data_IF_071954261214
#
_entry.id   IF_071954261214
#
_cell.length_a   1.000
_cell.length_b   1.000
_cell.length_c   1.000
_cell.angle_alpha   90.00
_cell.angle_beta   90.00
_cell.angle_gamma   90.00
#
_symmetry.space_group_name_H-M   'P 1'
#
loop_
_entity.id
_entity.type
_entity.pdbx_description
1 polymer ?
#
# COMPACT_ATOMS: atom_id res chain seq x y z
N UNK A 1 -17.78 2.98 -20.67
CA UNK A 1 -18.00 4.43 -19.96
C UNK A 1 -18.86 4.18 -19.71
N UNK A 2 -18.88 4.10 -18.04
CA UNK A 2 -19.83 4.09 -16.90
C UNK A 2 -20.57 5.64 -16.74
N UNK A 3 -21.94 5.37 -16.58
CA UNK A 3 -22.61 6.54 -16.58
C UNK A 3 -23.15 7.48 -14.97
N UNK A 4 -23.36 8.74 -14.82
CA UNK A 4 -23.14 9.40 -13.27
C UNK A 4 -24.15 8.39 -12.69
N UNK A 5 -25.18 7.96 -13.10
CA UNK A 5 -26.34 7.32 -12.28
C UNK A 5 -25.75 5.98 -11.44
N UNK A 6 -25.06 5.23 -11.63
CA UNK A 6 -24.03 3.79 -11.56
C UNK A 6 -23.05 4.17 -10.54
N UNK A 7 -22.38 5.15 -11.34
CA UNK A 7 -21.68 5.81 -9.86
C UNK A 7 -22.46 6.11 -8.39
N UNK A 8 -23.41 7.00 -8.21
CA UNK A 8 -23.65 7.65 -7.56
C UNK A 8 -25.01 6.35 -6.53
N UNK A 9 -25.41 5.29 -7.65
CA UNK A 9 -26.03 4.76 -6.65
C UNK A 9 -25.86 3.12 -6.66
N UNK A 10 -24.80 3.07 -7.16
CA UNK A 10 -23.86 1.41 -6.95
C UNK A 10 -22.23 1.41 -5.89
N UNK A 11 -21.59 2.64 -6.57
CA UNK A 11 -20.28 2.87 -6.48
C UNK A 11 -19.47 3.38 -5.71
N UNK A 12 -20.17 4.49 -5.66
CA UNK A 12 -20.14 5.40 -4.37
C UNK A 12 -20.28 4.90 -2.78
N UNK A 13 -21.75 4.08 -2.90
CA UNK A 13 -22.07 3.82 -1.81
C UNK A 13 -21.13 3.09 -0.59
N UNK A 14 -19.87 2.21 -1.81
CA UNK A 14 -19.37 1.00 -0.80
C UNK A 14 -18.00 1.70 -0.51
N UNK A 15 -17.72 3.29 -1.47
CA UNK A 15 -16.64 4.16 -0.91
C UNK A 15 -17.06 4.17 0.63
N UNK A 16 -18.30 5.03 0.84
CA UNK A 16 -18.92 5.70 1.81
C UNK A 16 -18.93 4.24 2.62
N UNK A 17 -19.40 3.55 2.70
CA UNK A 17 -19.72 2.53 3.83
C UNK A 17 -18.28 1.97 4.01
N UNK A 18 -16.59 1.66 3.57
CA UNK A 18 -15.68 1.81 4.06
C UNK A 18 -15.61 2.91 5.30
N UNK A 19 -15.84 4.07 4.53
CA UNK A 19 -15.11 5.40 5.24
C UNK A 19 -16.04 5.19 7.05
N UNK A 20 -17.42 4.85 6.31
CA UNK A 20 -17.82 4.60 7.65
C UNK A 20 -17.50 3.75 8.34
N UNK A 21 -17.26 2.24 8.01
CA UNK A 21 -16.76 1.07 8.99
C UNK A 21 -15.58 1.68 9.73
N UNK A 22 -14.55 2.36 9.12
CA UNK A 22 -13.22 3.41 9.28
C UNK A 22 -13.70 3.66 10.64
N UNK A 23 -14.14 5.26 10.48
CA UNK A 23 -14.78 5.83 11.62
C UNK A 23 -15.58 4.73 12.52
N UNK A 24 -16.37 3.84 12.60
CA UNK A 24 -16.57 2.81 13.35
C UNK A 24 -16.09 1.88 13.99
N UNK A 25 -14.45 1.71 13.69
CA UNK A 25 -13.93 0.77 14.07
C UNK A 25 -14.22 -0.93 13.59
N UNK A 26 -15.29 -0.38 12.56
CA UNK A 26 -15.72 -2.14 12.22
C UNK A 26 -14.85 -2.60 11.41
N UNK A 27 -14.15 -3.87 11.43
CA UNK A 27 -13.06 -4.31 10.79
C UNK A 27 -13.93 -5.80 10.18
N UNK A 28 -15.41 -5.81 10.69
CA UNK A 28 -16.02 -6.66 9.92
C UNK A 28 -16.84 -6.46 9.01
N UNK A 29 -17.31 -5.21 8.44
CA UNK A 29 -17.94 -4.27 7.52
C UNK A 29 -16.73 -4.63 6.64
N UNK A 30 -15.76 -3.76 6.41
CA UNK A 30 -14.75 -4.16 6.19
C UNK A 30 -14.09 -4.77 5.52
N UNK A 31 -13.91 -6.11 6.26
CA UNK A 31 -13.81 -7.12 4.96
C UNK A 31 -14.60 -7.29 4.10
N UNK A 32 -16.09 -6.97 4.34
CA UNK A 32 -17.17 -7.46 3.31
C UNK A 32 -17.19 -6.61 1.62
N UNK A 33 -16.36 -5.47 1.96
CA UNK A 33 -16.67 -4.10 1.06
C UNK A 33 -15.04 -4.71 0.50
N UNK A 34 -14.34 -5.26 0.59
CA UNK A 34 -12.69 -5.23 0.00
C UNK A 34 -12.59 -6.66 -0.68
N UNK A 35 -12.09 -6.65 -1.78
CA UNK A 35 -11.49 -7.48 -2.78
C UNK A 35 -10.38 -8.83 -2.25
N UNK A 36 -10.89 -9.82 -1.33
CA UNK A 36 -9.90 -11.16 -0.76
C UNK A 36 -8.47 -10.79 -1.35
N UNK A 37 -7.90 -10.66 -2.58
CA UNK A 37 -6.33 -10.76 -3.03
C UNK A 37 -6.18 -9.18 -3.41
N UNK A 38 -6.49 -8.03 -2.99
CA UNK A 38 -6.80 -6.52 -3.12
C UNK A 38 -5.48 -6.68 -2.53
N UNK A 39 -4.93 -4.84 -2.23
CA UNK A 39 -4.16 -4.38 -1.90
C UNK A 39 -4.50 -3.29 -0.29
N UNK A 40 -6.17 -3.00 -0.68
CA UNK A 40 -6.68 -2.88 0.50
C UNK A 40 -6.53 -3.90 1.82
N UNK A 41 -7.56 -5.02 1.16
CA UNK A 41 -7.74 -6.36 2.08
C UNK A 41 -6.14 -7.04 2.76
N UNK A 42 -5.05 -6.64 1.91
CA UNK A 42 -3.68 -6.88 2.72
C UNK A 42 -3.53 -5.54 4.12
N UNK A 43 -3.60 -4.57 3.37
CA UNK A 43 -3.69 -3.43 4.41
C UNK A 43 -4.22 -3.78 5.65
N UNK A 44 -5.44 -4.22 5.89
CA UNK A 44 -6.43 -4.29 7.16
C UNK A 44 -6.06 -5.26 7.54
N UNK A 45 -5.46 -6.54 6.71
CA UNK A 45 -5.24 -7.83 7.70
C UNK A 45 -3.71 -7.98 8.02
N UNK A 46 -2.75 -6.63 7.78
CA UNK A 46 -1.14 -6.60 8.01
C UNK A 46 -1.59 -5.58 9.06
N UNK A 47 -2.06 -4.70 9.41
CA UNK A 47 -2.23 -3.35 10.39
C UNK A 47 -4.09 -3.01 10.71
N UNK A 48 -4.86 -3.86 10.80
CA UNK A 48 -5.72 -4.03 11.44
C UNK A 48 -6.48 -2.32 10.38
N UNK A 49 -7.85 -2.10 11.40
CA UNK A 49 -8.58 -0.58 10.82
C UNK A 49 -8.14 0.48 10.78
N UNK A 50 -7.22 0.79 12.07
CA UNK A 50 -6.50 2.20 12.23
C UNK A 50 -5.05 2.68 10.76
N UNK A 51 -4.96 1.77 10.04
CA UNK A 51 -4.35 1.88 8.95
C UNK A 51 -5.15 2.72 7.87
N UNK A 52 -6.54 2.28 7.76
CA UNK A 52 -7.41 3.20 6.86
C UNK A 52 -8.19 4.74 7.76
N UNK A 53 -7.85 4.98 8.62
CA UNK A 53 -7.63 6.60 8.90
C UNK A 53 -6.64 7.14 8.29
N UNK A 54 -5.74 6.55 8.69
CA UNK A 54 -4.62 7.69 7.36
C UNK A 54 -4.77 7.09 5.87
N UNK A 55 -4.84 6.28 5.18
CA UNK A 55 -5.36 5.77 3.74
C UNK A 55 -6.53 6.16 3.41
N UNK A 56 -7.84 6.83 4.19
CA UNK A 56 -8.73 7.24 3.88
C UNK A 56 -8.99 9.03 4.32
N UNK A 57 -7.70 9.31 5.15
CA UNK A 57 -7.78 10.75 5.88
C UNK A 57 -8.71 10.85 6.70
N UNK A 58 -9.43 10.13 7.39
CA UNK A 58 -10.44 10.54 8.62
C UNK A 58 -9.59 11.12 9.60
N UNK A 59 -8.41 10.91 9.50
CA UNK A 59 -7.46 11.79 10.38
C UNK A 59 -7.73 12.88 10.27
N UNK A 60 -8.18 13.46 9.10
CA UNK A 60 -8.58 15.31 9.00
C UNK A 60 -9.50 15.45 10.15
N UNK A 61 -10.59 14.86 10.45
CA UNK A 61 -11.68 15.05 11.86
C UNK A 61 -12.31 16.21 10.79
N UNK A 62 -13.00 15.99 9.81
CA UNK A 62 -13.67 17.04 8.46
C UNK A 62 -14.72 16.09 8.28
N UNK A 63 -16.00 16.82 8.25
CA UNK A 63 -17.25 16.34 8.18
C UNK A 63 -17.78 16.24 7.12
N UNK A 64 -17.31 16.88 6.00
CA UNK A 64 -17.86 17.14 4.46
C UNK A 64 -16.58 16.36 3.36
N UNK A 65 -16.66 15.62 2.86
CA UNK A 65 -16.13 15.16 1.73
C UNK A 65 -16.76 15.96 -0.09
N UNK A 66 -16.26 15.62 -0.87
CA UNK A 66 -16.97 15.75 -2.46
C UNK A 66 -16.26 14.60 -3.22
N UNK A 67 -17.21 13.74 -3.80
CA UNK A 67 -16.46 13.20 -5.15
C UNK A 67 -15.73 14.12 -6.24
N UNK A 68 -14.60 14.10 -6.59
CA UNK A 68 -14.39 15.05 -7.53
C UNK A 68 -14.06 14.73 -8.86
N UNK A 69 -13.91 13.10 -8.82
CA UNK A 69 -14.01 12.46 -10.51
C UNK A 69 -14.13 10.98 -10.06
N UNK A 70 -14.50 10.39 -11.24
CA UNK A 70 -14.62 9.24 -11.61
C UNK A 70 -14.20 8.73 -12.85
N UNK A 71 -12.95 7.74 -12.55
CA UNK A 71 -12.86 7.14 -13.94
C UNK A 71 -12.85 5.66 -14.80
N UNK A 72 -13.38 5.36 -15.23
CA UNK A 72 -13.16 4.04 -15.76
C UNK A 72 -12.09 3.18 -16.50
N UNK A 73 -10.81 2.06 -16.33
CA UNK A 73 -10.06 1.81 -16.88
C UNK A 73 -9.85 0.27 -17.15
N UNK A 74 -9.44 -0.32 -17.89
CA UNK A 74 -8.94 -1.60 -18.71
C UNK A 74 -10.56 -2.03 -18.66
N UNK A 75 -11.27 -1.17 -19.85
CA UNK A 75 -12.59 -1.63 -20.70
C UNK A 75 -13.22 -1.75 -19.78
N UNK A 76 -13.94 -1.16 -18.46
CA UNK A 76 -14.65 -1.50 -17.81
C UNK A 76 -14.30 -2.26 -16.68
N UNK A 77 -13.17 -2.73 -16.39
CA UNK A 77 -12.85 -3.64 -15.20
C UNK A 77 -12.65 -2.85 -13.72
N UNK A 78 -11.94 -1.86 -13.93
CA UNK A 78 -12.15 -0.56 -12.91
C UNK A 78 -12.73 0.40 -12.75
N UNK A 79 -13.17 0.76 -11.64
CA UNK A 79 -13.32 2.38 -11.21
C UNK A 79 -12.53 2.47 -10.47
N UNK A 80 -12.07 4.41 -10.79
CA UNK A 80 -11.33 5.21 -9.60
C UNK A 80 -12.38 5.91 -9.36
N UNK A 81 -12.82 6.36 -8.38
CA UNK A 81 -13.32 7.34 -7.53
C UNK A 81 -12.20 7.93 -6.51
N UNK A 82 -12.55 9.23 -7.24
CA UNK A 82 -11.37 10.54 -6.61
C UNK A 82 -12.20 10.99 -5.61
N UNK A 83 -12.01 11.61 -4.88
CA UNK A 83 -12.54 12.52 -3.07
C UNK A 83 -11.61 13.07 -2.52
N UNK A 84 -12.27 14.51 -2.23
CA UNK A 84 -11.44 15.12 -1.36
C UNK A 84 -11.96 15.38 -0.13
N UNK A 85 -11.21 15.71 1.21
CA UNK A 85 -12.09 16.27 2.54
C UNK A 85 -11.53 17.89 1.80
N UNK A 86 -12.69 18.64 1.95
CA UNK A 86 -12.44 20.13 1.83
C UNK A 86 -12.29 20.83 3.20
N UNK A 87 -11.51 21.68 3.08
CA UNK A 87 -10.96 22.74 4.50
C UNK A 87 -12.43 23.09 4.87
N UNK A 88 -12.65 22.78 5.89
CA UNK A 88 -13.68 23.61 6.72
C UNK A 88 -13.57 24.87 6.86
N UNK A 89 -15.11 26.08 6.35
CA UNK A 89 -14.71 27.53 6.16
C UNK A 89 -13.86 28.14 5.37
N UNK A 90 -13.22 27.10 4.22
CA UNK A 90 -12.65 27.66 2.88
C UNK A 90 -13.92 27.89 2.05
N UNK A 91 -13.10 29.25 1.01
CA UNK A 91 -13.96 29.75 0.02
C UNK A 91 -14.33 28.73 -1.04
N UNK A 92 -15.44 28.79 -1.39
CA UNK A 92 -16.08 27.31 -2.45
C UNK A 92 -15.47 25.80 -2.15
N UNK A 93 -15.48 25.19 -0.84
CA UNK A 93 -14.67 24.06 -0.16
C UNK A 93 -13.64 23.81 -1.02
N UNK A 94 -12.65 24.95 -0.87
CA UNK A 94 -11.18 24.41 -1.80
C UNK A 94 -10.23 23.79 -1.14
N UNK A 95 -9.95 22.41 -1.91
CA UNK A 95 -9.25 21.88 -1.55
C UNK A 95 -7.46 21.24 -2.35
N UNK A 96 -6.19 20.71 -1.67
CA UNK A 96 -5.36 20.49 -2.21
C UNK A 96 -5.46 19.42 -2.74
N UNK A 97 -4.19 19.04 -3.39
CA UNK A 97 -3.83 17.43 -3.41
C UNK A 97 -3.22 16.98 -2.40
N UNK A 98 -3.27 17.44 -1.10
CA UNK A 98 -2.80 17.12 0.18
C UNK A 98 -4.17 16.43 0.81
N UNK A 99 -5.01 16.97 -0.08
CA UNK A 99 -6.89 16.31 0.81
C UNK A 99 -7.47 15.32 -0.14
N UNK A 100 -6.59 15.01 -1.56
CA UNK A 100 -7.28 13.75 -2.43
C UNK A 100 -7.46 12.55 -1.81
N UNK A 101 -8.08 11.90 -1.57
CA UNK A 101 -8.02 10.67 -1.73
C UNK A 101 -8.09 9.68 -3.42
N UNK A 102 -7.86 8.72 -3.72
CA UNK A 102 -8.47 7.78 -4.50
C UNK A 102 -8.65 6.19 -4.28
N UNK A 103 -10.05 5.50 -4.60
CA UNK A 103 -10.52 4.75 -4.33
C UNK A 103 -10.56 3.59 -5.43
N UNK A 104 -10.20 2.53 -5.79
CA UNK A 104 -9.94 2.06 -6.96
C UNK A 104 -11.08 0.60 -6.68
N UNK A 105 -11.31 0.65 -7.73
CA UNK A 105 -13.09 -0.77 -7.33
C UNK A 105 -13.20 -1.73 -8.39
N UNK A 106 -13.60 -2.91 -8.57
CA UNK A 106 -13.84 -3.94 -9.39
C UNK A 106 -15.11 -4.38 -8.84
N UNK A 107 -15.81 -5.38 -9.98
CA UNK A 107 -16.55 -6.08 -9.66
C UNK A 107 -16.00 -7.70 -9.43
N UNK A 108 -16.81 -8.08 -8.20
CA UNK A 108 -16.00 -9.70 -8.22
C UNK A 108 -17.73 -10.30 -7.81
N UNK A 109 -18.76 -11.25 -8.34
CA UNK A 109 -19.54 -11.84 -8.23
C UNK A 109 -20.68 -11.10 -8.67
N UNK A 110 -20.85 -9.99 -9.43
CA UNK A 110 -21.76 -9.17 -9.37
C UNK A 110 -21.83 -8.09 -8.30
N UNK A 111 -20.90 -8.09 -7.00
CA UNK A 111 -20.45 -6.98 -6.68
C UNK A 111 -19.66 -5.84 -6.67
N UNK A 112 -19.40 -4.32 -6.36
CA UNK A 112 -18.78 -3.73 -6.36
C UNK A 112 -17.66 -4.14 -5.28
N UNK A 113 -16.01 -3.92 -5.37
CA UNK A 113 -15.42 -4.52 -4.29
C UNK A 113 -14.11 -3.52 -4.41
N UNK A 114 -13.81 -2.85 -3.05
CA UNK A 114 -12.79 -2.37 -3.35
C UNK A 114 -11.25 -2.96 -3.51
N UNK A 115 -10.15 -2.65 -4.24
CA UNK A 115 -9.38 -2.84 -4.86
C UNK A 115 -8.31 -2.28 -3.95
N UNK A 116 -8.12 -1.01 -3.68
CA UNK A 116 -7.07 -0.38 -3.10
C UNK A 116 -7.53 1.12 -2.68
N UNK A 117 -6.71 1.37 -1.96
CA UNK A 117 -7.35 2.57 -1.02
C UNK A 117 -5.80 3.59 -1.12
N UNK A 118 -5.98 4.64 -2.26
CA UNK A 118 -4.34 5.93 -2.53
C UNK A 118 -5.04 6.63 -1.81
N UNK A 119 -3.82 7.48 -0.58
CA UNK A 119 -4.12 8.72 -0.10
C UNK A 119 -3.59 9.68 -0.90
N UNK A 120 -3.49 9.74 -2.17
CA UNK A 120 -3.38 10.84 -3.40
C UNK A 120 -3.96 11.07 -4.41
N UNK A 121 -3.92 11.69 -5.29
CA UNK A 121 -4.90 11.89 -6.46
C UNK A 121 -4.64 10.56 -7.81
N UNK A 122 -5.34 10.56 -8.40
CA UNK A 122 -5.56 8.91 -9.38
C UNK A 122 -4.21 9.56 -10.73
N UNK A 123 -4.02 10.80 -10.73
CA UNK A 123 -3.11 10.79 -12.33
C UNK A 123 -1.45 11.00 -11.36
N UNK A 124 -1.35 10.72 -10.10
CA UNK A 124 -0.24 10.97 -9.58
C UNK A 124 -0.46 10.08 -8.09
N UNK A 125 -0.71 9.10 -8.14
CA UNK A 125 -0.78 8.14 -6.60
C UNK A 125 0.41 8.27 -6.17
N UNK A 126 0.60 7.77 -4.79
CA UNK A 126 1.70 7.63 -3.62
C UNK A 126 1.96 6.20 -3.57
N UNK A 127 3.43 6.74 -4.18
CA UNK A 127 4.29 5.32 -4.43
C UNK A 127 5.23 5.70 -3.08
N UNK A 128 5.80 4.72 -2.33
CA UNK A 128 6.89 4.43 -1.64
C UNK A 128 8.21 5.36 -2.31
N UNK A 129 8.60 5.61 -3.66
CA UNK A 129 9.36 6.59 -4.00
C UNK A 129 8.83 7.71 -3.95
N UNK A 130 8.02 7.88 -4.46
CA UNK A 130 7.21 9.40 -4.09
C UNK A 130 7.16 10.21 -2.81
N UNK A 131 6.75 8.99 -2.45
CA UNK A 131 6.69 9.50 -0.40
C UNK A 131 7.72 10.01 0.01
N UNK A 132 9.35 8.98 -0.30
CA UNK A 132 10.62 9.30 0.26
C UNK A 132 11.08 10.21 0.02
N UNK A 133 10.78 10.51 -1.21
CA UNK A 133 11.15 12.48 -1.94
C UNK A 133 10.28 13.32 -1.98
N UNK A 134 8.98 13.11 -1.37
CA UNK A 134 7.87 14.38 -1.08
C UNK A 134 9.13 14.55 0.67
N UNK A 135 8.79 13.76 1.45
CA UNK A 135 9.27 13.92 2.68
C UNK A 135 11.08 14.54 3.07
N UNK A 136 11.84 13.78 1.98
CA UNK A 136 13.34 14.61 1.73
C UNK A 136 13.01 16.13 1.44
N UNK A 137 12.37 16.37 0.42
CA UNK A 137 12.03 17.97 -0.23
C UNK A 137 12.01 18.78 1.14
N UNK A 138 10.69 17.68 2.03
CA UNK A 138 9.88 18.90 2.89
C UNK A 138 10.59 18.99 4.09
N UNK A 139 11.59 17.78 4.66
CA UNK A 139 12.56 18.27 5.01
C UNK A 139 13.71 19.64 5.17
N UNK A 140 14.34 19.31 3.77
CA UNK A 140 14.94 20.14 3.43
C UNK A 140 14.06 22.23 3.48
N UNK A 141 13.25 22.23 3.54
CA UNK A 141 12.29 23.22 3.63
C UNK A 141 11.38 24.11 4.79
N UNK A 142 12.08 22.46 5.67
CA UNK A 142 11.73 23.09 7.52
C UNK A 142 13.00 23.59 8.26
N UNK A 143 12.68 24.73 8.63
CA UNK A 143 13.90 25.79 10.02
C UNK A 143 14.74 24.62 10.56
N UNK A 144 14.50 23.18 10.80
CA UNK A 144 14.96 22.37 12.13
C UNK A 144 15.28 21.14 11.43
N UNK A 145 14.74 20.69 9.95
CA UNK A 145 14.76 19.69 9.49
C UNK A 145 14.04 18.12 10.19
N UNK A 146 12.85 18.93 10.83
CA UNK A 146 12.16 18.18 11.72
C UNK A 146 10.41 17.85 10.38
N UNK A 147 10.02 16.93 10.88
CA UNK A 147 9.01 16.88 9.78
C UNK A 147 7.51 17.61 10.13
N UNK A 148 6.99 18.05 9.19
CA UNK A 148 5.74 18.63 9.92
C UNK A 148 4.24 17.96 10.54
N UNK A 149 4.19 18.75 11.82
CA UNK A 149 3.13 18.08 12.93
C UNK A 149 1.59 18.16 12.42
N UNK A 150 1.67 17.83 11.15
CA UNK A 150 0.14 18.14 10.14
C UNK A 150 0.13 16.90 9.84
N UNK A 151 -1.60 16.42 10.04
CA UNK A 151 -1.88 15.38 9.88
C UNK A 151 -1.71 14.79 8.16
N UNK A 152 -1.78 15.58 8.07
CA UNK A 152 -1.60 15.15 6.16
C UNK A 152 -0.28 14.38 6.07
N UNK A 153 0.67 14.49 6.42
CA UNK A 153 2.11 14.05 6.34
C UNK A 153 2.08 12.53 6.73
N UNK A 154 0.69 11.81 7.30
CA UNK A 154 0.79 10.75 7.99
C UNK A 154 0.72 9.95 6.74
N UNK A 155 -0.20 9.92 5.38
CA UNK A 155 0.02 8.69 4.41
C UNK A 155 1.26 9.05 3.65
N UNK A 156 2.30 10.26 3.46
CA UNK A 156 3.66 9.96 3.55
C UNK A 156 4.65 9.23 4.01
N UNK A 157 4.58 9.55 5.69
CA UNK A 157 5.20 8.69 6.63
C UNK A 157 5.27 7.01 6.53
N UNK A 158 3.74 6.38 6.07
CA UNK A 158 3.55 5.00 6.05
C UNK A 158 4.35 4.53 4.79
N UNK A 159 3.59 5.77 3.53
CA UNK A 159 4.19 4.58 2.40
C UNK A 159 5.88 5.14 1.92
N UNK A 160 6.74 6.10 2.97
CA UNK A 160 7.64 6.21 3.14
C UNK A 160 8.63 5.72 4.24
N UNK A 161 7.57 4.58 5.14
CA UNK A 161 8.61 3.86 5.86
C UNK A 161 8.82 4.64 7.22
N UNK A 162 8.45 6.25 7.75
CA UNK A 162 8.86 6.65 8.89
C UNK A 162 7.83 5.92 10.09
N UNK A 163 6.57 6.04 9.31
CA UNK A 163 5.68 5.31 10.39
C UNK A 163 5.65 4.13 10.25
N UNK A 164 5.69 3.71 11.68
CA UNK A 164 5.32 2.01 12.09
C UNK A 164 4.35 2.18 12.70
N UNK A 165 3.68 0.90 12.25
CA UNK A 165 2.53 0.70 12.45
C UNK A 165 2.65 -1.05 12.87
N UNK A 166 1.96 -0.98 14.01
CA UNK A 166 1.43 -2.23 14.73
C UNK A 166 0.90 -3.43 14.01
N UNK A 167 2.10 -4.60 13.62
CA UNK A 167 1.72 -5.55 12.83
C UNK A 167 0.78 -6.21 13.88
N UNK A 168 -0.74 -6.88 13.03
CA UNK A 168 -0.85 -8.22 13.63
C UNK A 168 -0.80 -9.26 14.15
N UNK A 169 -0.15 -9.70 15.10
CA UNK A 169 0.52 -11.34 15.31
C UNK A 169 -0.42 -12.38 14.69
N UNK A 170 -1.00 -12.51 14.35
CA UNK A 170 -2.49 -13.44 13.53
C UNK A 170 -2.01 -13.30 12.20
N UNK A 171 -1.76 -11.77 11.68
CA UNK A 171 -1.53 -11.31 10.17
C UNK A 171 -0.13 -12.07 9.38
N UNK A 172 1.18 -13.08 10.22
CA UNK A 172 2.44 -13.48 10.23
C UNK A 172 2.13 -15.04 9.95
N UNK A 173 1.91 -15.30 8.74
CA UNK A 173 1.48 -16.96 8.59
C UNK A 173 2.26 -18.03 8.77
N UNK A 174 3.45 -17.31 8.99
CA UNK A 174 5.29 -17.96 9.35
C UNK A 174 6.23 -17.50 10.30
N UNK A 175 7.14 -18.29 10.08
CA UNK A 175 8.96 -17.79 10.96
C UNK A 175 9.50 -17.15 9.77
N UNK A 176 9.12 -16.93 8.48
CA UNK A 176 9.67 -16.10 7.32
C UNK A 176 9.03 -14.88 7.42
N UNK A 177 7.42 -14.97 7.88
CA UNK A 177 6.72 -13.54 7.79
C UNK A 177 7.19 -12.80 9.06
N UNK A 178 6.92 -13.49 10.22
CA UNK A 178 7.62 -13.12 11.28
C UNK A 178 9.08 -12.71 11.73
N UNK A 179 9.87 -13.10 10.65
CA UNK A 179 11.59 -12.18 10.82
C UNK A 179 11.14 -11.13 9.31
N UNK A 180 10.55 -11.04 8.34
CA UNK A 180 10.42 -10.31 7.35
C UNK A 180 9.74 -9.30 7.49
N UNK A 181 8.92 -9.04 7.72
CA UNK A 181 7.94 -7.73 8.13
C UNK A 181 8.08 -6.99 9.25
N UNK A 182 8.59 -7.13 10.67
CA UNK A 182 9.37 -6.43 11.67
C UNK A 182 10.26 -5.86 11.27
N UNK A 183 11.27 -6.95 10.48
CA UNK A 183 12.62 -6.57 10.26
C UNK A 183 12.65 -5.04 9.07
N UNK A 184 11.88 -5.63 8.16
CA UNK A 184 12.00 -4.45 6.79
C UNK A 184 10.97 -2.87 7.86
N UNK A 185 9.70 -3.20 8.58
CA UNK A 185 9.54 -1.54 9.31
C UNK A 185 10.67 -1.04 10.17
N UNK A 186 11.68 -2.23 10.61
CA UNK A 186 12.78 -1.61 11.34
C UNK A 186 13.50 -0.88 10.31
N UNK A 187 13.85 -0.95 9.25
CA UNK A 187 14.63 -0.51 8.16
C UNK A 187 14.12 0.21 7.39
N UNK A 188 12.84 1.09 7.71
CA UNK A 188 12.15 2.47 6.98
C UNK A 188 11.80 1.83 5.47
N UNK A 189 11.30 0.81 5.41
CA UNK A 189 10.48 0.13 4.40
C UNK A 189 9.16 0.45 4.83
N UNK A 190 8.57 1.11 3.31
CA UNK A 190 6.83 1.44 3.68
C UNK A 190 5.89 0.15 3.49
N UNK A 191 4.90 1.03 3.89
CA UNK A 191 3.78 0.11 3.64
C UNK A 191 3.55 -0.69 2.51
N UNK A 192 3.98 -0.66 1.35
CA UNK A 192 3.87 -1.32 -0.02
C UNK A 192 5.06 -2.26 0.13
N UNK A 193 5.76 -2.01 0.57
CA UNK A 193 7.15 -2.69 0.12
C UNK A 193 6.47 -3.71 1.19
N UNK A 194 6.07 -3.57 2.58
CA UNK A 194 5.75 -5.08 3.40
C UNK A 194 4.85 -5.72 2.68
N UNK A 195 3.98 -4.65 1.93
CA UNK A 195 2.68 -6.08 1.37
C UNK A 195 3.62 -6.98 0.06
N UNK A 196 3.98 -6.21 -0.81
CA UNK A 196 4.73 -7.00 -1.93
C UNK A 196 5.54 -7.70 -1.35
N UNK A 197 6.48 -7.54 -0.05
CA UNK A 197 7.41 -8.30 0.47
C UNK A 197 6.75 -9.83 1.06
N UNK A 198 5.41 -9.74 1.69
CA UNK A 198 4.81 -10.78 2.03
C UNK A 198 4.05 -11.51 1.12
N UNK A 199 3.45 -10.54 0.09
CA UNK A 199 2.86 -11.43 -1.25
C UNK A 199 4.25 -12.07 -1.89
N UNK A 200 5.27 -11.49 -2.47
CA UNK A 200 6.01 -12.65 -3.02
C UNK A 200 6.57 -13.83 -2.28
N UNK A 201 6.81 -13.51 -0.79
CA UNK A 201 6.86 -14.67 0.44
C UNK A 201 5.84 -15.85 0.02
N UNK A 202 4.15 -14.85 -0.09
CA UNK A 202 3.22 -15.98 -0.17
C UNK A 202 3.17 -16.91 -1.52
N UNK A 203 3.70 -15.88 -2.45
CA UNK A 203 3.42 -16.73 -3.97
C UNK A 203 4.49 -17.92 -4.14
N UNK A 204 5.95 -17.49 -3.48
CA UNK A 204 6.73 -18.57 -3.51
C UNK A 204 6.99 -19.59 -2.86
N UNK A 205 6.00 -19.59 -1.66
CA UNK A 205 5.50 -20.49 -0.93
C UNK A 205 4.84 -21.49 -1.53
N UNK A 206 3.29 -20.96 -1.76
CA UNK A 206 2.88 -21.88 -3.05
C UNK A 206 2.77 -22.34 -4.23
N UNK A 207 3.98 -21.53 -5.02
CA UNK A 207 4.11 -22.49 -5.91
C UNK A 207 5.25 -23.48 -5.81
N UNK A 208 6.48 -23.39 -4.80
CA UNK A 208 7.56 -24.03 -4.68
C UNK A 208 7.20 -25.40 -3.00
N UNK A 209 6.51 -24.85 -2.16
CA UNK A 209 6.15 -25.73 -0.86
C UNK A 209 8.26 -25.98 -0.24
N UNK A 210 8.87 -24.95 0.08
CA UNK A 210 10.00 -24.82 0.98
C UNK A 210 10.17 -25.24 2.23
N UNK A 211 11.07 -25.85 2.17
CA UNK A 211 11.98 -26.03 3.79
C UNK A 211 12.03 -25.07 4.66
N UNK A 212 11.51 -25.08 5.66
CA UNK A 212 11.06 -23.50 6.47
C UNK A 212 12.51 -23.98 7.79
N UNK A 213 13.71 -24.71 7.35
CA UNK A 213 14.91 -25.13 8.15
C UNK A 213 15.83 -23.99 8.47
N UNK A 214 15.67 -22.75 7.73
CA UNK A 214 16.29 -21.79 8.12
C UNK A 214 15.45 -20.48 7.35
N UNK A 215 14.47 -19.87 8.18
CA UNK A 215 13.56 -18.91 7.83
C UNK A 215 14.29 -17.51 7.61
N UNK A 216 15.64 -17.15 8.99
CA UNK A 216 15.61 -16.30 8.37
C UNK A 216 16.77 -15.93 6.66
N UNK A 217 16.98 -17.14 6.34
CA UNK A 217 17.64 -16.81 5.13
C UNK A 217 16.44 -16.69 3.80
N UNK A 218 15.36 -17.23 3.98
CA UNK A 218 14.25 -16.97 3.19
C UNK A 218 13.98 -15.79 3.14
N UNK A 219 13.70 -14.75 4.47
CA UNK A 219 13.41 -13.17 4.82
C UNK A 219 14.21 -12.81 4.29
N UNK A 220 15.62 -12.89 4.24
CA UNK A 220 16.68 -12.10 3.77
C UNK A 220 16.66 -11.60 2.38
N UNK A 221 16.39 -13.34 1.55
CA UNK A 221 16.50 -13.24 0.13
C UNK A 221 15.07 -12.33 -0.32
N UNK A 222 13.81 -13.03 0.17
CA UNK A 222 13.30 -11.81 -0.12
C UNK A 222 13.35 -10.50 -0.13
N UNK A 223 13.84 -9.99 1.29
CA UNK A 223 13.69 -8.55 1.32
C UNK A 223 15.15 -8.14 0.47
N UNK A 224 15.94 -8.58 -0.03
CA UNK A 224 16.75 -8.11 -1.30
C UNK A 224 16.04 -8.54 -2.59
N UNK A 225 14.74 -8.87 -2.50
CA UNK A 225 14.19 -8.90 -3.90
C UNK A 225 13.93 -7.74 -4.07
N UNK A 226 13.01 -7.47 -2.79
CA UNK A 226 12.41 -6.07 -2.36
C UNK A 226 12.94 -5.11 -2.77
N UNK A 227 14.40 -5.21 -2.31
CA UNK A 227 15.02 -3.58 -2.74
C UNK A 227 15.30 -3.79 -4.02
N UNK A 228 15.76 -4.33 -4.46
CA UNK A 228 16.08 -4.34 -5.95
C UNK A 228 15.10 -3.75 -6.54
N UNK A 229 13.75 -3.99 -6.39
CA UNK A 229 12.33 -4.06 -6.74
C UNK A 229 12.35 -2.60 -6.70
N UNK A 230 12.54 -2.42 -5.41
CA UNK A 230 12.16 -0.54 -4.84
C UNK A 230 13.74 0.31 -5.05
N UNK A 231 14.22 -0.12 -5.92
CA UNK A 231 15.53 0.38 -6.75
C UNK A 231 16.67 1.33 -5.08
N UNK A 232 16.44 0.05 -3.90
CA UNK A 232 17.05 0.34 -2.61
C UNK A 232 18.77 0.22 -3.30
N UNK A 233 19.71 1.12 -3.05
CA UNK A 233 20.83 0.86 -2.98
C UNK A 233 21.69 0.09 -1.64
N UNK A 234 20.57 -1.45 -1.54
CA UNK A 234 21.08 -2.19 -0.90
C UNK A 234 22.12 -3.58 -1.60
N UNK A 235 23.29 -3.64 -1.01
CA UNK A 235 24.25 -5.05 -1.23
C UNK A 235 23.51 -6.04 -0.86
N UNK A 236 23.60 -7.08 -1.64
CA UNK A 236 23.74 -8.33 -1.12
C UNK A 236 24.07 -9.02 0.38
N UNK A 237 25.29 -8.32 0.57
CA UNK A 237 26.23 -8.35 2.03
C UNK A 237 25.19 -8.05 3.37
N UNK A 238 24.84 -6.60 3.00
CA UNK A 238 23.94 -5.53 3.94
C UNK A 238 23.05 -6.44 4.38
N UNK A 239 22.19 -6.84 3.54
CA UNK A 239 20.83 -7.63 3.67
C UNK A 239 21.17 -8.91 4.63
N UNK A 240 22.00 -9.86 4.15
CA UNK A 240 22.95 -11.07 4.67
C UNK A 240 23.09 -10.88 6.17
N UNK A 241 23.78 -9.34 6.60
CA UNK A 241 24.12 -8.76 7.94
C UNK A 241 22.81 -8.75 8.46
N UNK A 242 21.58 -8.01 8.18
CA UNK A 242 20.77 -8.11 9.29
C UNK A 242 20.13 -8.73 9.31
N UNK A 243 20.14 -9.90 9.02
CA UNK A 243 19.62 -11.59 9.06
C UNK A 243 20.53 -12.37 9.90
N UNK A 244 21.57 -12.24 10.36
CA UNK A 244 22.61 -13.00 10.66
C UNK A 244 22.91 -14.28 10.14
N UNK A 245 23.16 -14.44 8.67
CA UNK A 245 23.51 -15.11 7.77
C UNK A 245 24.58 -14.90 6.77
N UNK A 246 25.23 -16.29 6.63
CA UNK A 246 25.99 -16.28 5.57
C UNK A 246 25.56 -16.20 4.06
N UNK A 247 26.17 -15.18 3.34
CA UNK A 247 25.73 -14.48 2.05
C UNK A 247 25.42 -16.20 0.95
N UNK A 248 26.16 -17.55 1.48
CA UNK A 248 26.00 -18.57 0.88
C UNK A 248 24.82 -19.16 0.76
N UNK A 249 23.66 -18.85 2.25
CA UNK A 249 22.89 -18.96 2.70
C UNK A 249 21.42 -18.50 1.57
N UNK A 250 21.73 -16.73 1.67
CA UNK A 250 20.74 -16.41 1.61
C UNK A 250 20.75 -16.67 -0.73
N UNK A 251 21.88 -16.11 -1.01
CA UNK A 251 21.96 -16.34 -2.95
C UNK A 251 21.54 -17.69 -3.62
N UNK A 252 21.67 -18.93 -2.61
CA UNK A 252 21.02 -19.83 -3.48
C UNK A 252 19.03 -19.72 -3.43
N UNK A 253 18.64 -19.30 -2.28
CA UNK A 253 17.05 -18.89 -1.90
C UNK A 253 16.64 -17.85 -2.71
N UNK A 254 17.74 -16.70 -2.98
CA UNK A 254 17.05 -15.37 -3.46
C UNK A 254 16.87 -16.18 -5.20
N UNK A 255 18.01 -17.02 -5.88
CA UNK A 255 17.98 -17.43 -6.99
C UNK A 255 16.63 -18.12 -7.73
N UNK A 256 16.18 -19.43 -6.20
CA UNK A 256 15.02 -20.17 -6.60
C UNK A 256 13.83 -19.24 -6.54
N UNK A 257 13.62 -18.23 -5.98
CA UNK A 257 12.50 -17.42 -5.94
C UNK A 257 12.51 -16.40 -7.09
N UNK A 258 13.33 -16.12 -7.57
CA UNK A 258 13.36 -15.36 -8.45
C UNK A 258 13.04 -16.43 -10.13
N UNK A 259 13.79 -17.57 -10.01
CA UNK A 259 13.38 -18.36 -10.89
C UNK A 259 12.06 -18.70 -10.88
N UNK A 260 11.59 -19.49 -9.58
CA UNK A 260 10.17 -19.62 -9.79
C UNK A 260 9.33 -18.99 -9.99
N UNK A 261 9.19 -17.58 -9.84
CA UNK A 261 8.38 -16.60 -9.93
C UNK A 261 8.49 -16.03 -11.32
N UNK A 262 9.59 -16.67 -12.09
CA UNK A 262 10.05 -15.41 -12.76
C UNK A 262 9.99 -14.21 -12.87
N UNK A 263 10.44 -13.90 -11.90
CA UNK A 263 10.71 -12.40 -11.40
C UNK A 263 11.63 -12.00 -12.36
N UNK A 264 11.02 -10.72 -12.82
CA UNK A 264 11.55 -9.69 -14.02
C UNK A 264 11.92 -8.05 -13.35
N UNK A 265 13.02 -7.67 -14.15
CA UNK A 265 13.13 -6.51 -13.65
C UNK A 265 12.18 -5.98 -13.42
N UNK A 266 11.61 -4.84 -12.63
CA UNK A 266 9.99 -3.85 -12.52
C UNK A 266 9.13 -4.30 -12.71
N UNK A 267 8.97 -6.10 -12.16
CA UNK A 267 7.99 -7.26 -12.13
C UNK A 267 6.76 -5.67 -11.10
N UNK A 268 5.78 -5.35 -11.70
CA UNK A 268 4.89 -5.06 -11.50
C UNK A 268 3.99 -5.63 -10.55
N UNK A 269 4.10 -7.04 -10.12
CA UNK A 269 3.03 -8.06 -8.72
C UNK A 269 4.45 -7.58 -7.51
N UNK A 270 5.27 -6.73 -7.48
CA UNK A 270 6.23 -6.81 -6.16
C UNK A 270 6.37 -5.42 -6.38
N UNK A 271 6.52 -4.23 -7.38
CA UNK A 271 7.25 -3.28 -7.18
C UNK A 271 5.92 -2.10 -7.29
N UNK A 272 6.02 -1.12 -6.35
CA UNK A 272 5.43 -0.17 -6.19
C UNK A 272 5.47 1.25 -7.53
N UNK A 273 5.66 0.46 -8.45
CA UNK A 273 5.74 1.53 -9.72
C UNK A 273 4.06 2.12 -10.06
N UNK A 274 4.45 3.49 -10.43
CA UNK A 274 3.33 4.04 -11.27
C UNK A 274 3.20 3.30 -13.22
N UNK A 275 2.67 2.45 -13.23
CA UNK A 275 2.91 1.59 -14.50
C UNK A 275 1.48 1.92 -15.58
N UNK A 276 0.38 2.73 -14.99
CA UNK A 276 -1.05 3.34 -15.22
C UNK A 276 -1.08 4.85 -15.86
N UNK A 277 -0.33 5.25 -16.77
CA UNK A 277 -0.91 6.69 -17.30
C UNK A 277 -2.34 6.67 -17.73
N UNK A 278 -2.70 6.97 -16.96
CA UNK A 278 -4.53 7.07 -17.35
C UNK A 278 -4.85 8.24 -18.46
N UNK A 279 -4.41 7.80 -19.72
CA UNK A 279 -4.41 8.36 -21.02
C UNK A 279 -6.13 9.00 -21.08
N UNK A 280 -6.31 9.92 -21.26
CA UNK A 280 -7.80 10.14 -21.94
C UNK A 280 -7.61 10.40 -22.98
N UNK A 281 -9.07 9.40 -23.58
CA UNK A 281 -9.40 9.40 -25.04
C UNK A 281 -10.65 10.34 -25.01
#
# INVERSE_FOLDING_TARGET
MIDEKTIWDEVWPVVEKLIEATLTEDAATMRTLLTPDGQAAAMLDLFDVYVYDILLKTVLGREQLGVTRAVETENGRFIHIEYAWPEPGSEQNSYTANDLVTVTLTQVDGQWRIVSVNPSTIDLPLTGGRARGLIATGQTLSDEGKMPGESWILPFALYGGLLKMNVREEALADPVEELLIPGMQERSYGAMALLNGRSLWRDFKAANQPKLDKPAAWAAAIEFIISELELRNLTQAAVAKHYQIPLSKMVPRMKQIKKVLDIQKNDERYADLQSTQIVYE
#
